data_IF_692497381267
#
_entry.id   IF_692497381267
#
_cell.length_a   1.000
_cell.length_b   1.000
_cell.length_c   1.000
_cell.angle_alpha   90.00
_cell.angle_beta   90.00
_cell.angle_gamma   90.00
#
_symmetry.space_group_name_H-M   'P 1'
#
loop_
_entity.id
_entity.type
_entity.pdbx_description
1 polymer ?
#
# COMPACT_ATOMS: atom_id res chain seq x y z
N UNK A 1 -12.12 -6.19 16.27
CA UNK A 1 -10.27 -5.44 16.85
C UNK A 1 -10.46 -4.08 16.28
N UNK A 2 -9.12 -3.52 17.29
CA UNK A 2 -9.15 -2.17 16.90
C UNK A 2 -7.60 -2.05 16.52
N UNK A 3 -7.02 -1.36 15.60
CA UNK A 3 -6.19 -0.52 14.92
C UNK A 3 -5.89 0.72 14.41
N UNK A 4 -4.81 1.52 14.50
CA UNK A 4 -4.50 2.42 14.23
C UNK A 4 -4.13 2.38 12.97
N UNK A 5 -4.71 3.96 11.87
CA UNK A 5 -5.22 4.03 10.87
C UNK A 5 -4.44 5.32 10.77
N UNK A 6 -3.23 5.43 10.07
CA UNK A 6 -2.12 6.58 9.31
C UNK A 6 -2.25 6.70 7.69
N UNK A 7 -3.67 7.29 7.06
CA UNK A 7 -3.98 6.98 6.06
C UNK A 7 -2.84 7.69 4.52
N UNK A 8 -2.32 9.06 5.69
CA UNK A 8 -1.08 10.02 4.56
C UNK A 8 -1.85 10.62 4.08
N UNK A 9 -1.56 11.40 3.43
CA UNK A 9 -1.53 12.54 2.40
C UNK A 9 -2.01 11.55 0.97
N UNK A 10 -1.51 11.03 0.40
CA UNK A 10 -2.41 10.19 -0.99
C UNK A 10 -3.59 9.89 -0.94
N UNK A 11 -4.12 9.34 0.00
CA UNK A 11 -5.24 8.57 0.25
C UNK A 11 -6.34 9.91 1.02
N UNK A 12 -5.85 11.52 1.02
CA UNK A 12 -7.11 12.27 1.36
C UNK A 12 -6.99 12.86 -0.03
N UNK A 13 -6.14 12.45 -0.55
CA UNK A 13 -6.60 13.27 -2.31
C UNK A 13 -6.31 12.66 -3.42
N UNK A 14 -5.15 12.13 -3.72
CA UNK A 14 -5.09 11.42 -5.45
C UNK A 14 -5.08 10.11 -5.40
N UNK A 15 -5.59 9.14 -3.89
CA UNK A 15 -5.56 8.01 -3.79
C UNK A 15 -7.16 7.68 -3.04
N UNK A 16 -8.18 8.77 -3.51
CA UNK A 16 -9.15 8.85 -1.91
C UNK A 16 -10.06 7.46 -2.33
N UNK A 17 -10.19 6.65 -3.58
CA UNK A 17 -10.67 5.28 -3.30
C UNK A 17 -9.87 4.57 -2.79
N UNK A 18 -9.21 4.71 -2.95
CA UNK A 18 -8.25 3.42 -1.49
C UNK A 18 -8.37 3.82 0.20
N UNK A 19 -8.88 4.67 0.43
CA UNK A 19 -8.80 5.12 1.83
C UNK A 19 -10.19 4.66 1.73
N UNK A 20 -11.59 4.97 0.92
CA UNK A 20 -12.53 4.41 1.07
C UNK A 20 -12.88 2.87 1.42
N UNK A 21 -11.92 2.69 -0.03
CA UNK A 21 -12.19 0.72 -0.06
C UNK A 21 -11.64 0.08 1.30
N UNK A 22 -10.44 1.15 2.07
CA UNK A 22 -9.94 0.36 3.02
C UNK A 22 -10.49 0.47 3.92
N UNK A 23 -11.61 1.26 4.42
CA UNK A 23 -12.00 1.91 5.64
C UNK A 23 -13.41 0.80 5.41
N UNK A 24 -13.97 0.36 4.48
CA UNK A 24 -15.02 -0.06 4.27
C UNK A 24 -14.84 -1.51 4.05
N UNK A 25 -13.84 -2.03 3.64
CA UNK A 25 -13.25 -3.40 3.62
C UNK A 25 -13.43 -4.05 5.12
N UNK A 26 -12.54 -2.98 5.63
CA UNK A 26 -12.15 -3.00 7.38
C UNK A 26 -13.54 -3.34 8.18
N UNK A 27 -14.32 -2.41 7.88
CA UNK A 27 -15.46 -2.37 8.52
C UNK A 27 -15.93 -3.58 8.32
N UNK A 28 -16.26 -3.81 7.28
CA UNK A 28 -17.07 -5.50 6.81
C UNK A 28 -16.54 -6.55 7.18
N UNK A 29 -14.45 -6.82 7.65
CA UNK A 29 -13.88 -7.52 8.49
C UNK A 29 -14.22 -7.38 9.96
N UNK A 30 -14.90 -6.49 10.43
CA UNK A 30 -14.99 -6.68 12.18
C UNK A 30 -13.44 -5.71 12.42
N UNK A 31 -12.93 -4.97 11.80
CA UNK A 31 -11.68 -4.53 12.33
C UNK A 31 -11.98 -2.63 12.02
N UNK A 32 -12.02 -2.23 13.20
CA UNK A 32 -12.14 -0.95 13.20
C UNK A 32 -10.63 -0.03 13.48
N UNK A 33 -10.81 0.88 12.35
CA UNK A 33 -9.82 2.04 12.16
C UNK A 33 -9.61 3.20 12.60
N UNK A 34 -8.78 3.32 13.63
CA UNK A 34 -8.88 4.49 14.38
C UNK A 34 -7.14 5.60 14.00
N UNK A 35 -8.09 6.47 13.31
CA UNK A 35 -7.60 7.59 12.37
C UNK A 35 -6.27 7.91 13.26
N UNK A 36 -5.33 8.52 12.89
CA UNK A 36 -4.37 9.29 14.18
C UNK A 36 -5.25 10.85 14.41
N UNK A 37 -5.16 11.28 15.16
CA UNK A 37 -5.69 12.78 14.75
C UNK A 37 -4.00 13.49 14.66
N UNK A 38 -4.61 14.59 13.84
CA UNK A 38 -3.68 15.82 13.83
C UNK A 38 -2.22 14.86 13.08
N UNK A 39 -2.41 13.65 12.27
CA UNK A 39 -1.20 13.45 11.79
C UNK A 39 -0.42 14.17 10.53
N UNK A 40 0.62 14.04 10.34
CA UNK A 40 1.29 14.94 9.36
C UNK A 40 1.88 13.94 8.26
N UNK A 41 2.07 14.39 7.06
CA UNK A 41 2.49 13.81 5.59
C UNK A 41 3.93 13.08 6.80
N UNK A 42 4.64 11.90 6.49
CA UNK A 42 5.57 11.17 6.07
C UNK A 42 7.28 11.58 5.84
N UNK A 43 6.59 12.85 4.84
CA UNK A 43 8.43 13.28 4.18
C UNK A 43 8.33 12.23 3.17
N UNK A 44 8.50 11.70 3.13
CA UNK A 44 8.22 10.61 1.44
C UNK A 44 9.61 10.85 0.95
N UNK A 45 10.24 10.50 -0.34
CA UNK A 45 11.31 10.66 -0.57
C UNK A 45 11.83 12.00 -0.49
N UNK A 46 11.38 13.05 -0.57
CA UNK A 46 11.72 14.78 -0.88
C UNK A 46 12.38 14.87 0.70
N UNK A 47 11.97 14.40 1.94
CA UNK A 47 12.60 14.93 3.10
C UNK A 47 13.87 13.82 3.73
N UNK A 48 13.46 12.51 2.58
CA UNK A 48 14.73 11.66 2.87
C UNK A 48 16.06 12.20 1.99
N UNK A 49 15.82 12.68 1.26
CA UNK A 49 17.17 13.43 -0.06
C UNK A 49 17.72 14.72 0.71
N UNK A 50 16.84 15.80 1.56
CA UNK A 50 16.87 16.69 1.66
C UNK A 50 17.79 17.03 2.91
N UNK A 51 16.79 16.27 4.07
CA UNK A 51 17.49 16.28 5.57
C UNK A 51 17.01 14.92 6.29
N UNK A 52 18.24 14.36 6.85
CA UNK A 52 18.33 13.59 7.91
C UNK A 52 17.36 13.43 9.16
N UNK A 53 17.03 14.81 9.36
CA UNK A 53 16.82 15.13 10.44
C UNK A 53 15.03 15.26 10.47
N UNK A 54 14.84 15.58 9.51
CA UNK A 54 13.38 15.68 8.90
C UNK A 54 13.01 15.01 8.60
N UNK A 55 13.53 13.82 7.46
CA UNK A 55 13.22 12.10 7.38
C UNK A 55 12.76 11.27 8.63
N UNK A 56 13.64 11.70 9.24
CA UNK A 56 13.58 10.61 10.69
C UNK A 56 12.02 11.50 12.14
N UNK A 57 12.38 12.68 11.81
CA UNK A 57 10.83 13.18 12.99
C UNK A 57 9.31 13.51 12.75
N UNK A 58 9.30 13.17 10.96
CA UNK A 58 7.77 13.10 10.32
C UNK A 58 7.29 12.25 10.79
N UNK A 59 8.04 11.00 10.18
CA UNK A 59 7.14 9.93 10.81
C UNK A 59 7.73 9.56 12.15
N UNK A 60 8.50 10.00 12.90
CA UNK A 60 8.37 9.73 14.01
C UNK A 60 7.06 10.39 14.84
N UNK A 61 6.79 11.56 14.55
CA UNK A 61 5.78 12.52 15.11
C UNK A 61 3.95 11.26 15.16
N UNK A 62 4.05 10.80 13.81
CA UNK A 62 3.29 9.58 13.24
C UNK A 62 3.19 8.40 14.60
N UNK A 63 4.55 8.01 14.98
CA UNK A 63 4.58 6.93 15.58
C UNK A 63 4.56 7.52 17.02
N UNK A 64 4.17 8.42 17.86
CA UNK A 64 4.47 9.22 18.66
C UNK A 64 2.60 9.04 18.91
N UNK A 65 1.90 9.80 17.98
CA UNK A 65 0.26 9.68 17.88
C UNK A 65 -0.10 8.26 17.71
N UNK A 66 0.44 7.13 17.01
CA UNK A 66 0.11 5.85 16.83
C UNK A 66 0.32 4.89 18.57
N UNK A 67 1.51 5.62 19.14
CA UNK A 67 1.88 5.03 20.64
C UNK A 67 1.05 5.18 21.56
N UNK A 68 0.61 6.95 21.67
CA UNK A 68 -0.88 6.95 22.15
C UNK A 68 -1.56 6.09 22.26
N UNK A 69 -2.51 6.00 21.17
CA UNK A 69 -3.29 5.11 21.11
C UNK A 69 -3.76 3.46 21.60
N UNK A 70 -2.11 3.12 22.02
CA UNK A 70 -1.84 1.92 22.49
C UNK A 70 -2.32 0.57 21.57
N UNK A 71 -2.39 0.47 20.57
CA UNK A 71 -2.58 -0.30 19.73
C UNK A 71 -1.59 -0.14 18.31
N UNK A 72 -1.63 -1.23 17.89
CA UNK A 72 -0.42 -1.56 16.38
C UNK A 72 -1.30 -0.30 15.15
N UNK A 73 -0.36 0.16 14.92
CA UNK A 73 -1.06 1.21 13.47
C UNK A 73 -0.73 0.32 12.14
N UNK A 74 -1.55 0.55 11.47
CA UNK A 74 -1.58 0.16 9.70
C UNK A 74 -1.68 0.82 8.82
N UNK A 75 -0.59 1.27 7.56
CA UNK A 75 -0.25 2.24 6.96
C UNK A 75 -0.39 1.57 5.87
N UNK A 76 -1.77 2.01 4.96
CA UNK A 76 -1.97 1.70 3.31
C UNK A 76 -1.03 2.09 2.21
N UNK A 77 -0.58 3.40 2.50
CA UNK A 77 1.09 3.76 1.64
C UNK A 77 2.14 3.17 1.43
N UNK A 78 2.83 2.59 1.18
CA UNK A 78 4.01 2.29 0.64
C UNK A 78 5.10 2.69 1.12
N UNK A 79 4.95 4.08 1.09
CA UNK A 79 6.07 5.29 0.96
C UNK A 79 5.99 5.24 2.28
N UNK A 80 4.71 5.58 3.14
CA UNK A 80 4.47 5.87 4.47
C UNK A 80 5.12 5.36 5.42
N UNK A 81 4.86 3.94 5.02
CA UNK A 81 4.70 2.03 5.61
C UNK A 81 6.28 2.30 5.69
N UNK A 82 7.32 2.61 4.46
CA UNK A 82 8.54 2.37 4.43
C UNK A 82 9.50 3.40 5.44
N UNK A 83 8.88 4.81 5.14
CA UNK A 83 9.29 5.97 6.13
C UNK A 83 9.09 5.90 8.10
N UNK A 84 7.97 5.39 7.95
CA UNK A 84 7.62 4.67 9.52
C UNK A 84 8.30 3.84 10.47
N UNK A 85 8.61 2.50 9.20
CA UNK A 85 9.50 1.22 9.69
C UNK A 85 10.97 1.44 10.34
N UNK A 86 11.41 2.68 8.82
CA UNK A 86 12.36 3.25 8.50
C UNK A 86 13.17 4.02 10.61
N UNK A 87 12.15 5.15 10.25
CA UNK A 87 12.48 5.70 11.82
C UNK A 87 12.20 4.72 13.51
N UNK A 88 11.45 3.93 13.10
CA UNK A 88 10.71 2.76 13.87
C UNK A 88 12.10 1.98 14.73
N UNK A 89 12.71 1.68 13.42
CA UNK A 89 13.92 0.79 13.16
C UNK A 89 15.32 1.70 13.95
N UNK A 90 15.63 2.84 13.30
CA UNK A 90 16.38 3.35 13.77
C UNK A 90 16.18 3.93 15.06
N UNK A 91 14.59 4.25 16.19
CA UNK A 91 14.27 4.30 17.44
C UNK A 91 14.92 2.97 18.39
N UNK A 92 14.54 2.23 17.58
CA UNK A 92 14.86 0.34 18.32
C UNK A 92 16.47 0.20 18.00
N UNK A 93 17.24 0.69 17.52
CA UNK A 93 18.50 0.07 17.15
C UNK A 93 19.84 1.10 17.45
N UNK A 94 19.67 2.20 17.37
CA UNK A 94 20.25 3.58 18.10
C UNK A 94 20.00 4.26 18.81
N UNK A 95 20.44 4.50 19.71
CA UNK A 95 20.21 5.46 21.20
C UNK A 95 20.59 6.70 21.29
N UNK A 96 21.86 6.72 20.62
CA UNK A 96 21.83 8.44 20.05
C UNK A 96 20.94 9.16 18.81
N UNK A 97 20.45 8.40 17.95
CA UNK A 97 18.90 8.47 16.96
C UNK A 97 18.31 8.78 18.00
N UNK A 98 17.86 8.02 18.65
CA UNK A 98 16.70 7.92 19.38
C UNK A 98 16.48 9.14 20.17
N UNK A 99 17.30 9.17 21.04
CA UNK A 99 17.11 10.36 22.18
C UNK A 99 17.08 12.06 20.84
N UNK A 100 18.07 11.97 20.04
CA UNK A 100 17.69 13.42 18.57
C UNK A 100 16.46 13.56 18.48
N UNK A 101 15.96 12.43 18.07
CA UNK A 101 14.27 12.28 17.71
C UNK A 101 13.55 12.39 18.45
N UNK A 102 13.52 12.14 19.78
CA UNK A 102 12.49 12.22 20.85
C UNK A 102 12.75 13.37 21.29
N UNK A 103 14.12 14.29 21.26
CA UNK A 103 13.78 16.09 21.92
C UNK A 103 13.30 16.51 20.86
N UNK A 104 13.41 16.65 19.11
CA UNK A 104 13.08 17.44 18.50
C UNK A 104 11.58 17.14 18.31
N UNK A 105 10.91 15.79 18.42
CA UNK A 105 9.76 15.51 18.26
C UNK A 105 8.75 15.60 19.49
N UNK A 106 9.59 15.83 20.53
CA UNK A 106 8.67 15.90 22.36
C UNK A 106 8.61 14.42 22.72
N UNK A 107 8.79 13.53 22.78
CA UNK A 107 7.57 12.16 23.04
C UNK A 107 8.66 11.54 23.05
N UNK A 108 8.89 10.17 24.37
CA UNK A 108 9.37 9.33 24.47
C UNK A 108 9.05 7.98 23.90
N UNK A 109 10.06 7.41 22.81
CA UNK A 109 9.76 5.99 22.38
C UNK A 109 9.59 4.45 23.38
N UNK A 110 8.51 4.12 22.92
CA UNK A 110 8.58 3.11 23.85
C UNK A 110 8.53 2.10 22.80
N UNK A 111 8.69 0.65 22.51
CA UNK A 111 8.85 -0.58 21.65
C UNK A 111 7.32 -1.23 22.36
N UNK A 112 6.18 -0.77 22.12
CA UNK A 112 4.62 -1.13 22.50
C UNK A 112 3.86 -1.06 21.16
N UNK A 113 3.99 -0.98 19.95
CA UNK A 113 3.15 -1.09 19.09
C UNK A 113 3.98 -1.36 17.76
N UNK A 114 3.39 -2.28 16.95
CA UNK A 114 3.81 -2.65 15.69
C UNK A 114 3.22 -1.53 14.15
N UNK A 115 4.16 -1.53 13.64
CA UNK A 115 4.02 -0.75 12.12
C UNK A 115 3.74 -1.56 11.12
N UNK A 116 2.33 -1.96 10.54
CA UNK A 116 1.93 -3.07 9.79
C UNK A 116 1.61 -2.22 8.24
N UNK A 117 2.18 -2.78 7.26
CA UNK A 117 1.17 -2.13 6.31
C UNK A 117 -0.44 -2.65 5.91
N UNK A 118 -1.47 -2.17 5.47
CA UNK A 118 -2.82 -2.88 5.22
C UNK A 118 -2.75 -4.25 4.57
N UNK A 119 -1.98 -4.64 3.71
CA UNK A 119 -1.68 -5.68 3.54
C UNK A 119 -1.52 -6.90 4.83
N UNK A 120 -0.21 -6.59 5.77
CA UNK A 120 0.49 -7.61 6.85
C UNK A 120 -1.00 -6.88 7.45
N UNK A 121 -1.97 -6.11 7.57
CA UNK A 121 -3.19 -6.14 8.51
C UNK A 121 -3.83 -7.23 8.23
N UNK A 122 -4.15 -7.77 7.14
CA UNK A 122 -5.20 -8.34 6.70
C UNK A 122 -4.98 -9.88 6.28
N UNK A 123 -3.73 -9.45 6.20
CA UNK A 123 -3.23 -11.40 6.12
C UNK A 123 -2.93 -12.03 7.63
N UNK A 124 -2.16 -11.18 8.27
CA UNK A 124 -1.65 -11.59 10.23
C UNK A 124 -2.44 -11.05 10.87
N UNK A 125 -3.68 -10.22 10.88
CA UNK A 125 -4.28 -9.51 12.07
C UNK A 125 -5.64 -10.47 11.20
N UNK A 126 -6.50 -10.27 10.51
CA UNK A 126 -7.98 -10.72 10.12
C UNK A 126 -7.45 -12.10 9.89
N UNK A 127 -6.91 -12.59 8.96
CA UNK A 127 -6.30 -13.77 8.42
C UNK A 127 -7.32 -14.54 6.78
N UNK A 128 -6.48 -14.83 6.23
CA UNK A 128 -7.14 -15.23 4.87
C UNK A 128 -8.29 -16.38 5.10
N UNK A 129 -8.30 -16.80 6.29
CA UNK A 129 -9.74 -18.18 6.59
C UNK A 129 -10.81 -17.12 6.39
N UNK A 130 -10.61 -16.10 7.91
CA UNK A 130 -11.68 -14.96 8.00
C UNK A 130 -11.79 -14.36 6.78
N UNK A 131 -11.14 -13.98 5.91
CA UNK A 131 -11.68 -13.47 4.67
C UNK A 131 -12.81 -14.34 3.60
N UNK A 132 -11.55 -15.44 3.53
CA UNK A 132 -12.47 -16.17 2.67
C UNK A 132 -13.92 -16.75 3.36
N UNK A 133 -13.92 -16.68 4.69
CA UNK A 133 -15.76 -16.77 4.93
C UNK A 133 -16.81 -16.02 4.65
N UNK A 134 -16.00 -14.83 4.30
CA UNK A 134 -17.07 -13.30 4.37
C UNK A 134 -16.71 -12.88 3.03
N UNK A 135 -16.22 -13.70 2.12
CA UNK A 135 -16.50 -13.97 0.39
C UNK A 135 -17.98 -14.43 -0.19
N UNK A 136 -18.55 -13.24 -0.58
CA UNK A 136 -20.16 -13.46 -0.95
C UNK A 136 -19.91 -13.60 -3.04
N UNK A 137 -18.68 -12.91 -3.68
CA UNK A 137 -18.84 -12.97 -4.85
C UNK A 137 -17.31 -13.38 -5.34
N UNK A 138 -17.03 -14.47 -5.75
CA UNK A 138 -15.80 -15.13 -5.81
C UNK A 138 -15.21 -14.36 -6.96
N UNK A 139 -14.05 -14.02 -7.12
CA UNK A 139 -13.77 -13.09 -8.12
C UNK A 139 -13.35 -13.70 -9.88
N UNK A 140 -13.79 -15.09 -10.03
CA UNK A 140 -13.97 -16.15 -10.81
C UNK A 140 -13.50 -15.46 -11.79
N UNK A 141 -12.69 -16.09 -12.70
CA UNK A 141 -11.75 -16.07 -14.71
C UNK A 141 -10.94 -14.24 -14.62
N UNK A 142 -11.15 -13.92 -13.18
CA UNK A 142 -9.99 -12.37 -12.76
C UNK A 142 -8.99 -12.79 -13.41
N UNK A 143 -8.39 -12.86 -14.59
CA UNK A 143 -6.50 -13.18 -14.07
C UNK A 143 -5.77 -11.68 -14.05
N UNK A 144 -4.81 -11.89 -13.02
CA UNK A 144 -4.19 -10.39 -12.16
C UNK A 144 -2.86 -11.18 -11.66
N UNK A 145 -1.76 -9.92 -11.79
CA UNK A 145 -0.98 -9.88 -11.50
C UNK A 145 -0.46 -8.68 -10.30
N UNK A 146 -0.24 -9.96 -9.27
CA UNK A 146 0.25 -8.40 -8.21
C UNK A 146 1.67 -7.74 -7.54
N UNK A 147 1.44 -6.41 -7.97
CA UNK A 147 2.47 -5.66 -7.75
C UNK A 147 2.59 -4.63 -6.63
N UNK A 148 3.61 -5.13 -5.79
CA UNK A 148 3.98 -4.78 -4.55
C UNK A 148 4.43 -3.55 -4.73
N UNK A 149 5.24 -3.43 -5.74
CA UNK A 149 6.75 -2.14 -5.82
C UNK A 149 8.03 -2.45 -4.71
N UNK A 150 8.51 -1.67 -4.96
CA UNK A 150 9.78 -1.37 -4.23
C UNK A 150 9.75 -1.46 -2.51
N UNK A 151 9.31 -0.46 -1.90
CA UNK A 151 8.91 0.00 -0.92
C UNK A 151 8.30 -0.93 0.03
N UNK A 152 7.53 -1.56 -0.28
CA UNK A 152 7.23 -2.90 0.90
C UNK A 152 8.25 -3.51 0.94
N UNK A 153 8.82 -4.06 0.41
CA UNK A 153 10.06 -5.45 0.68
C UNK A 153 11.37 -4.72 0.99
N UNK A 154 11.63 -3.29 0.42
CA UNK A 154 13.34 -2.52 0.83
C UNK A 154 12.97 -1.88 1.58
N UNK A 155 14.23 -1.64 2.67
CA UNK A 155 15.38 -2.87 2.69
C UNK A 155 14.97 -3.91 3.65
N UNK A 156 15.69 -5.10 3.32
CA UNK A 156 15.30 -6.01 3.83
C UNK A 156 15.65 -6.14 5.18
N UNK A 157 16.03 -5.55 6.05
CA UNK A 157 16.34 -5.69 7.22
C UNK A 157 15.79 -4.41 8.12
N UNK A 158 15.05 -3.52 7.11
CA UNK A 158 14.22 -2.33 8.22
C UNK A 158 12.72 -2.93 7.85
N UNK A 159 11.80 -3.52 6.40
CA UNK A 159 10.81 -3.61 6.32
C UNK A 159 10.25 -5.16 6.77
N UNK A 160 11.20 -6.41 6.74
CA UNK A 160 10.43 -7.54 7.26
C UNK A 160 8.91 -7.99 6.86
N UNK A 161 8.38 -7.51 5.71
CA UNK A 161 7.37 -6.98 4.97
C UNK A 161 7.03 -8.73 4.69
N UNK A 162 7.85 -9.18 4.30
CA UNK A 162 7.39 -10.47 3.42
C UNK A 162 8.81 -10.67 2.45
N UNK A 163 8.71 -11.92 1.85
CA UNK A 163 10.20 -12.68 0.56
C UNK A 163 10.35 -11.53 -0.37
N UNK A 164 11.88 -11.24 0.03
CA UNK A 164 12.11 -9.92 -0.50
C UNK A 164 11.89 -9.68 -1.80
N UNK A 165 12.05 -10.72 -2.30
CA UNK A 165 12.33 -11.03 -3.97
C UNK A 165 11.21 -11.61 -4.93
N UNK A 166 10.41 -12.03 -3.69
CA UNK A 166 8.87 -12.72 -4.33
C UNK A 166 8.16 -12.67 -3.27
N UNK A 167 7.73 -11.76 -2.65
CA UNK A 167 6.49 -11.98 -1.79
C UNK A 167 5.11 -12.32 -2.40
N UNK A 168 4.54 -13.01 -1.49
CA UNK A 168 3.12 -13.67 -1.48
C UNK A 168 2.11 -13.26 -0.93
N UNK A 169 2.60 -12.46 -0.30
CA UNK A 169 0.93 -11.85 0.90
C UNK A 169 -0.47 -11.13 0.04
N UNK A 170 0.15 -10.72 -0.76
CA UNK A 170 -0.84 -10.00 -1.76
C UNK A 170 -1.30 -11.26 -2.75
N UNK A 171 -0.55 -12.44 -3.76
CA UNK A 171 -1.18 -12.83 -4.07
C UNK A 171 -1.77 -14.20 -3.35
N UNK A 172 -1.81 -14.61 -2.23
CA UNK A 172 -2.80 -15.38 -1.45
C UNK A 172 -3.84 -14.52 -0.92
N UNK A 173 -3.57 -13.89 -1.00
CA UNK A 173 -4.92 -12.52 -0.39
C UNK A 173 -5.99 -12.31 -1.50
N UNK A 174 -5.34 -11.99 -2.76
CA UNK A 174 -5.98 -11.88 -4.12
C UNK A 174 -6.59 -13.29 -4.31
N UNK A 175 -5.74 -14.32 -4.22
CA UNK A 175 -6.30 -15.62 -4.85
C UNK A 175 -7.31 -16.34 -3.48
N UNK A 176 -7.41 -15.77 -2.34
CA UNK A 176 -8.74 -16.02 -1.29
C UNK A 176 -9.91 -15.00 -1.50
N UNK A 177 -9.56 -14.53 -2.25
CA UNK A 177 -10.70 -13.34 -2.93
C UNK A 177 -11.75 -13.82 -4.20
N UNK A 178 -10.74 -15.00 -4.68
CA UNK A 178 -11.09 -15.93 -6.32
C UNK A 178 -10.40 -15.76 -7.45
N UNK A 179 -9.90 -14.77 -7.31
CA UNK A 179 -9.10 -14.21 -8.84
C UNK A 179 -8.09 -14.82 -8.99
N UNK A 180 -7.17 -15.75 -10.24
CA UNK A 180 -6.10 -16.08 -10.15
C UNK A 180 -4.97 -15.13 -10.81
N UNK A 181 -3.95 -15.10 -9.60
CA UNK A 181 -2.63 -14.64 -9.20
C UNK A 181 -1.79 -15.10 -10.36
N UNK A 182 -1.65 -14.18 -11.11
CA UNK A 182 -0.28 -14.97 -11.98
C UNK A 182 0.62 -14.95 -11.71
N UNK A 183 1.79 -15.66 -11.82
CA UNK A 183 3.37 -15.59 -11.80
C UNK A 183 3.71 -14.70 -12.46
N UNK A 184 4.91 -13.93 -12.45
CA UNK A 184 5.39 -12.69 -13.07
C UNK A 184 6.62 -11.92 -12.10
N UNK A 185 7.77 -11.60 -12.89
CA UNK A 185 9.13 -11.18 -12.47
C UNK A 185 9.16 -9.63 -11.80
N UNK A 186 7.79 -9.15 -12.21
CA UNK A 186 7.51 -7.83 -12.08
C UNK A 186 7.72 -7.18 -10.72
N UNK A 187 7.19 -8.26 -9.54
CA UNK A 187 6.50 -7.88 -8.48
C UNK A 187 7.01 -6.93 -7.44
N UNK A 188 8.14 -6.69 -7.37
CA UNK A 188 9.11 -6.03 -6.38
C UNK A 188 9.69 -5.09 -7.74
N UNK A 189 9.39 -4.86 -8.63
CA UNK A 189 10.28 -3.81 -9.55
C UNK A 189 9.74 -1.76 -9.29
N UNK A 190 10.59 -1.61 -9.49
CA UNK A 190 10.53 0.17 -9.34
C UNK A 190 9.65 1.08 -10.44
N UNK A 191 8.90 1.57 -9.30
CA UNK A 191 8.11 2.31 -10.59
C UNK A 191 8.37 2.77 -11.21
N UNK A 192 9.36 3.78 -10.70
CA UNK A 192 9.82 4.90 -11.22
C UNK A 192 9.30 5.98 -10.80
N UNK A 193 8.40 5.91 -9.47
CA UNK A 193 7.76 7.34 -9.47
C UNK A 193 8.30 8.25 -8.54
N UNK A 194 9.48 8.21 -8.37
CA UNK A 194 10.30 9.26 -7.84
C UNK A 194 11.02 10.49 -8.77
N UNK A 195 11.01 9.67 -10.09
CA UNK A 195 11.39 10.23 -11.32
C UNK A 195 10.43 10.99 -11.77
N UNK A 196 9.00 10.81 -12.06
CA UNK A 196 7.55 11.24 -12.61
C UNK A 196 7.57 12.97 -13.12
N UNK A 197 8.84 13.16 -11.99
CA UNK A 197 8.51 15.05 -12.12
C UNK A 197 9.75 15.60 -13.26
N UNK A 198 10.81 14.75 -13.18
CA UNK A 198 12.17 15.51 -13.54
C UNK A 198 12.66 14.79 -14.43
N UNK A 199 12.10 13.34 -14.84
CA UNK A 199 12.98 12.59 -16.18
C UNK A 199 11.61 11.23 -16.60
N UNK A 200 10.25 12.17 -17.04
CA UNK A 200 9.17 11.07 -17.63
C UNK A 200 9.17 10.18 -18.50
N UNK A 201 10.55 10.83 -19.75
CA UNK A 201 10.88 9.54 -20.46
C UNK A 201 11.47 8.17 -19.77
N UNK A 202 12.00 8.18 -18.94
CA UNK A 202 12.65 7.17 -18.29
C UNK A 202 11.32 6.71 -17.24
N UNK A 203 10.92 7.13 -17.01
CA UNK A 203 9.66 6.48 -16.30
C UNK A 203 8.48 5.98 -17.49
N UNK A 204 8.33 6.56 -18.50
CA UNK A 204 7.44 6.02 -19.32
C UNK A 204 8.16 4.28 -20.33
N UNK A 205 9.37 4.58 -19.72
CA UNK A 205 10.06 3.37 -20.35
C UNK A 205 9.97 2.50 -19.24
N UNK A 206 9.75 2.63 -18.13
CA UNK A 206 10.07 1.73 -16.84
C UNK A 206 8.35 1.28 -16.61
N UNK A 207 7.73 1.88 -16.91
CA UNK A 207 5.96 1.34 -16.76
C UNK A 207 5.75 1.10 -18.22
N UNK A 208 6.39 1.13 -19.49
CA UNK A 208 6.07 0.31 -20.67
C UNK A 208 6.56 -0.89 -19.94
N UNK A 209 7.92 -1.38 -19.76
CA UNK A 209 8.44 -2.34 -19.38
C UNK A 209 7.49 -3.35 -18.29
N UNK A 210 6.99 -3.00 -17.34
CA UNK A 210 6.29 -3.54 -16.69
C UNK A 210 5.03 -4.06 -16.89
N UNK A 211 4.02 -2.98 -17.52
CA UNK A 211 3.18 -2.72 -18.51
C UNK A 211 2.72 -3.93 -19.38
N UNK A 212 4.20 -4.25 -20.53
CA UNK A 212 3.76 -5.32 -21.01
C UNK A 212 4.27 -6.49 -20.58
N UNK A 213 5.03 -6.43 -19.33
CA UNK A 213 5.78 -7.74 -18.79
C UNK A 213 3.92 -8.06 -17.86
N UNK A 214 3.43 -6.97 -17.43
CA UNK A 214 1.80 -8.17 -16.95
C UNK A 214 1.04 -8.73 -18.24
N UNK A 215 1.21 -7.60 -19.61
CA UNK A 215 0.42 -8.40 -20.79
C UNK A 215 1.30 -10.29 -20.90
N UNK A 216 2.29 -10.08 -21.05
CA UNK A 216 3.06 -11.70 -21.58
C UNK A 216 2.61 -12.34 -20.75
N UNK A 217 2.45 -12.07 -19.00
CA UNK A 217 2.21 -13.27 -17.95
C UNK A 217 0.92 -13.53 -18.38
N UNK A 218 0.00 -12.93 -19.21
CA UNK A 218 -1.46 -13.04 -19.91
C UNK A 218 -2.43 -12.65 -18.39
N UNK A 219 -1.81 -11.48 -17.88
CA UNK A 219 -2.60 -10.74 -17.12
C UNK A 219 -3.69 -9.68 -17.84
N UNK A 220 -5.03 -9.50 -17.05
CA UNK A 220 -6.09 -8.40 -17.32
C UNK A 220 -6.00 -6.77 -16.52
N UNK A 221 -5.27 -7.15 -15.28
CA UNK A 221 -5.10 -6.46 -14.84
C UNK A 221 -3.74 -6.27 -13.38
N UNK A 222 -3.16 -5.34 -13.16
CA UNK A 222 -2.46 -5.24 -12.55
C UNK A 222 -3.25 -5.17 -10.75
N UNK A 223 -3.02 -5.48 -9.57
CA UNK A 223 -3.32 -5.38 -7.82
C UNK A 223 -2.19 -4.71 -7.77
N UNK A 224 -2.49 -3.18 -7.09
CA UNK A 224 -1.46 -2.74 -6.37
C UNK A 224 -1.93 -2.60 -4.60
N UNK A 225 -1.16 -2.40 -4.02
CA UNK A 225 -1.02 -1.73 -2.30
C UNK A 225 -0.13 -0.57 -2.19
N UNK A 226 -0.19 0.37 -2.99
CA UNK A 226 0.93 1.44 -3.14
C UNK A 226 -0.28 2.55 -4.16
N UNK A 227 -0.50 3.73 -3.43
CA UNK A 227 -1.24 4.63 -4.29
C UNK A 227 -0.47 5.59 -5.94
N UNK A 228 1.20 5.49 -4.97
CA UNK A 228 2.41 6.20 -5.94
C UNK A 228 2.39 5.19 -7.48
N UNK A 229 2.15 3.72 -6.87
CA UNK A 229 2.53 2.66 -7.70
C UNK A 229 1.25 2.86 -8.86
N UNK A 230 -0.06 2.75 -8.33
CA UNK A 230 -0.99 2.52 -9.34
C UNK A 230 -0.95 4.11 -9.71
N UNK A 231 -1.11 5.29 -9.66
CA UNK A 231 -0.92 6.57 -10.10
C UNK A 231 -0.23 6.96 -11.08
N UNK A 232 1.19 6.25 -11.15
CA UNK A 232 2.09 6.41 -11.99
C UNK A 232 2.02 4.88 -13.19
N UNK A 233 1.76 3.59 -12.68
CA UNK A 233 1.20 2.85 -13.69
C UNK A 233 -0.23 3.12 -14.72
N UNK A 234 -1.16 4.08 -14.17
CA UNK A 234 -1.81 4.33 -15.07
C UNK A 234 -1.82 5.98 -16.28
N UNK A 235 -0.81 5.95 -15.11
CA UNK A 235 -0.70 7.96 -15.80
C UNK A 235 0.24 7.99 -16.85
N UNK A 236 1.19 6.98 -16.86
CA UNK A 236 2.37 6.81 -17.45
C UNK A 236 2.58 5.88 -18.30
N UNK A 237 1.84 4.70 -18.54
CA UNK A 237 1.48 3.72 -19.48
C UNK A 237 0.86 4.55 -20.42
N UNK A 238 1.33 3.62 -22.16
CA UNK A 238 1.04 4.16 -23.32
C UNK A 238 -0.39 4.71 -23.49
N UNK A 239 -1.19 5.31 -24.02
CA UNK A 239 -2.25 6.03 -24.22
C UNK A 239 -2.99 5.06 -25.26
N UNK A 240 -4.10 4.35 -25.25
CA UNK A 240 -4.68 3.61 -26.31
C UNK A 240 -6.33 2.92 -25.42
N UNK A 241 -6.65 1.63 -26.47
CA UNK A 241 -7.58 1.06 -26.11
C UNK A 241 -6.83 -0.15 -25.02
N UNK A 242 -6.04 -0.48 -25.58
CA UNK A 242 -5.54 -1.80 -24.45
C UNK A 242 -4.67 -1.08 -23.68
N UNK A 243 -5.28 -0.23 -22.51
CA UNK A 243 -4.74 0.47 -21.39
C UNK A 243 -5.19 -0.37 -20.29
N UNK A 244 -3.67 -0.91 -19.63
CA UNK A 244 -3.66 -2.27 -18.62
C UNK A 244 -4.48 -1.60 -16.92
N UNK A 245 -5.82 -1.91 -16.56
CA UNK A 245 -6.09 -1.23 -15.22
C UNK A 245 -5.37 -1.51 -14.18
N UNK A 246 -5.45 -0.89 -13.55
CA UNK A 246 -5.06 -1.30 -11.91
C UNK A 246 -6.22 -1.40 -11.00
N UNK A 247 -5.97 -2.33 -9.77
CA UNK A 247 -6.98 -1.95 -8.86
C UNK A 247 -5.93 -1.55 -7.20
N UNK A 248 -6.49 -1.00 -6.58
CA UNK A 248 -6.10 -1.19 -4.84
C UNK A 248 -6.42 -2.62 -4.85
N UNK A 249 -5.85 -3.14 -3.91
CA UNK A 249 -6.29 -4.69 -3.32
C UNK A 249 -7.52 -4.62 -2.60
N UNK A 250 -7.84 -3.72 -1.90
CA UNK A 250 -8.96 -3.14 -1.04
C UNK A 250 -10.44 -3.35 -2.22
N UNK A 251 -10.23 -2.83 -3.27
CA UNK A 251 -11.34 -2.77 -4.22
C UNK A 251 -11.75 -3.87 -4.42
N UNK A 252 -10.41 -4.73 -4.83
CA UNK A 252 -11.22 -6.37 -5.50
C UNK A 252 -11.77 -6.95 -4.29
N UNK A 253 -11.20 -6.84 -2.72
CA UNK A 253 -11.89 -6.89 -1.58
C UNK A 253 -13.12 -6.82 -1.10
N UNK A 254 -13.47 -5.26 -1.61
CA UNK A 254 -15.17 -4.62 -1.38
C UNK A 254 -15.86 -5.51 -2.31
N UNK A 255 -15.12 -5.68 -3.81
CA UNK A 255 -16.30 -6.31 -4.40
C UNK A 255 -16.70 -7.57 -4.20
N UNK A 256 -15.24 -8.56 -3.35
CA UNK A 256 -16.19 -10.17 -3.58
C UNK A 256 -16.57 -9.84 -2.09
N UNK A 257 -16.00 -9.05 -1.37
CA UNK A 257 -17.33 -9.42 -0.13
C UNK A 257 -18.42 -8.86 -0.07
N UNK A 258 -18.65 -8.02 -1.77
CA UNK A 258 -20.28 -8.27 -1.94
C UNK A 258 -20.93 -6.53 -1.62
N UNK A 259 -19.31 -5.41 -1.19
CA UNK A 259 -20.15 -4.10 -0.53
C UNK A 259 -20.43 -3.06 -1.29
N UNK A 260 -21.61 -2.86 -1.40
CA UNK A 260 -22.58 -1.93 -2.34
C UNK A 260 -21.98 -0.80 -2.85
N UNK A 261 -20.91 0.04 -1.94
CA UNK A 261 -20.46 1.53 -2.36
C UNK A 261 -19.19 0.94 -3.47
N UNK A 262 -18.45 -0.19 -3.63
CA UNK A 262 -17.22 -0.62 -4.19
C UNK A 262 -17.16 -0.55 -5.65
N UNK A 263 -18.69 -0.18 -6.51
CA UNK A 263 -18.76 0.15 -7.96
C UNK A 263 -18.52 1.73 -7.98
N UNK A 264 -18.45 2.39 -7.01
CA UNK A 264 -18.17 3.77 -7.16
C UNK A 264 -16.62 4.56 -6.63
N UNK A 265 -16.06 3.38 -6.40
CA UNK A 265 -14.59 3.80 -6.34
C UNK A 265 -14.06 3.72 -7.53
N UNK A 266 -14.00 3.13 -8.74
CA UNK A 266 -13.45 3.43 -9.51
C UNK A 266 -13.37 4.90 -10.62
N UNK A 267 -14.17 5.53 -10.34
CA UNK A 267 -14.55 6.85 -10.74
C UNK A 267 -13.40 7.88 -10.96
N UNK A 268 -12.22 7.44 -10.02
CA UNK A 268 -11.24 8.26 -9.63
C UNK A 268 -9.90 7.44 -10.74
N UNK A 269 -9.61 6.41 -10.84
CA UNK A 269 -9.17 5.94 -11.74
C UNK A 269 -8.98 6.40 -13.54
N UNK A 270 -7.85 6.73 -13.45
CA UNK A 270 -7.10 7.08 -14.90
C UNK A 270 -7.39 6.13 -16.25
N UNK A 271 -7.34 4.84 -15.81
CA UNK A 271 -7.89 3.59 -16.74
C UNK A 271 -8.88 2.57 -15.91
N UNK A 272 -10.23 3.17 -17.16
CA UNK A 272 -11.16 1.92 -16.36
C UNK A 272 -11.72 0.94 -16.09
N UNK A 273 -10.84 0.65 -14.84
CA UNK A 273 -10.85 -1.10 -14.53
C UNK A 273 -12.42 -1.75 -14.49
N UNK A 274 -13.34 -1.29 -14.35
CA UNK A 274 -14.59 -2.30 -14.43
C UNK A 274 -14.71 -3.06 -15.64
N UNK A 275 -14.15 -2.56 -16.65
CA UNK A 275 -14.12 -3.53 -17.88
C UNK A 275 -13.83 -4.81 -17.63
N UNK A 276 -13.01 -4.81 -16.61
CA UNK A 276 -12.49 -6.43 -16.56
C UNK A 276 -12.98 -7.49 -15.38
N UNK A 277 -13.81 -6.59 -14.22
CA UNK A 277 -15.09 -7.31 -13.67
C UNK A 277 -16.39 -7.31 -13.41
N UNK A 278 -16.60 -7.14 -14.83
CA UNK A 278 -18.25 -7.21 -15.30
C UNK A 278 -18.87 -6.65 -14.35
N UNK A 279 -19.20 -5.39 -14.00
CA UNK A 279 -20.02 -4.56 -13.27
C UNK A 279 -20.69 -3.71 -14.01
#
# INVERSE_FOLDING_TARGET
>A
MKLSYYPGCSLESTAKEYDLSSRSVCAALDLELLELEDWSCCGSTSAHNLNHALASALPARNIALAQKNGVDVTVPCAACFARLRKADYVMRNDEAARKEIEETVGFKYQDNIKIMSLVEAMVGKVGLGAIASKVVKPLEGLKVVCYYGCLMVRPPEVQGFDRVENPTMLDDLTETLGAQALKWSYKTECCGASLSLTNTNVVEEIVSRIINAAREAGAEAIVTSCPMCQSNLEMRQEKGENQMPCFYFTELMGLALGLNEAKGWFRKHLVDPGRVVNL
#
